data_IF_774797168164
#
_entry.id   IF_774797168164
#
_cell.length_a   1.000
_cell.length_b   1.000
_cell.length_c   1.000
_cell.angle_alpha   90.00
_cell.angle_beta   90.00
_cell.angle_gamma   90.00
#
_symmetry.space_group_name_H-M   'P 1'
#
loop_
_entity.id
_entity.type
_entity.pdbx_description
1 polymer ?
#
# COMPACT_ATOMS: atom_id res chain seq x y z
N UNK A 1 13.01 4.87 -6.36
CA UNK A 1 13.93 5.51 -6.07
C UNK A 1 14.02 5.88 -4.66
N UNK A 2 12.45 6.25 -4.34
CA UNK A 2 12.50 7.32 -2.61
C UNK A 2 12.95 5.64 -2.12
N UNK A 3 12.82 4.57 -1.87
CA UNK A 3 13.91 3.71 -0.94
C UNK A 3 14.76 3.86 -1.30
N UNK A 4 15.59 3.79 -2.31
CA UNK A 4 17.18 4.30 -2.37
C UNK A 4 17.87 5.69 -1.74
N UNK A 5 16.85 6.63 -2.03
CA UNK A 5 16.98 7.58 -1.40
C UNK A 5 16.97 7.81 0.40
N UNK A 6 16.42 6.93 0.71
CA UNK A 6 15.89 6.80 1.96
C UNK A 6 17.14 5.92 2.57
N UNK A 7 17.32 4.66 2.16
CA UNK A 7 18.35 3.35 2.57
C UNK A 7 19.52 3.74 1.85
N UNK A 8 20.32 4.57 1.88
CA UNK A 8 21.48 4.57 1.09
C UNK A 8 22.52 3.86 1.23
N UNK A 9 22.47 2.79 2.54
CA UNK A 9 23.34 1.45 2.31
C UNK A 9 22.52 0.09 1.68
N UNK A 10 21.48 0.53 0.63
CA UNK A 10 20.77 -0.73 0.29
C UNK A 10 21.28 -0.74 -1.56
N UNK A 11 21.19 -1.65 -2.15
CA UNK A 11 21.20 -1.67 -3.17
C UNK A 11 20.02 -1.79 -4.17
N UNK A 12 19.78 -1.02 -5.39
CA UNK A 12 18.57 -1.32 -6.10
C UNK A 12 18.26 -1.33 -7.67
N UNK A 13 17.74 -3.08 -7.79
CA UNK A 13 17.56 -2.54 -9.96
C UNK A 13 16.31 -2.71 -10.03
N UNK A 14 16.17 -1.57 -10.83
CA UNK A 14 14.59 -1.78 -11.57
C UNK A 14 15.05 -2.16 -13.04
N UNK A 15 13.65 -3.14 -13.70
CA UNK A 15 14.37 -3.69 -14.30
C UNK A 15 12.76 -3.46 -15.50
N UNK A 16 12.73 -3.04 -16.63
CA UNK A 16 11.49 -2.77 -17.56
C UNK A 16 11.79 -3.10 -18.94
N UNK A 17 10.96 -3.71 -19.80
CA UNK A 17 11.03 -3.73 -21.00
C UNK A 17 10.90 -2.14 -21.60
N UNK A 18 10.03 -1.37 -21.18
CA UNK A 18 10.25 -0.25 -22.11
C UNK A 18 11.21 0.66 -22.08
N UNK A 19 11.91 0.63 -23.00
CA UNK A 19 13.10 1.56 -23.39
C UNK A 19 12.87 3.16 -22.26
N UNK A 20 12.11 3.89 -22.97
CA UNK A 20 11.64 5.66 -22.93
C UNK A 20 11.44 5.44 -21.08
N UNK A 21 10.91 4.54 -20.67
CA UNK A 21 10.86 4.70 -18.85
C UNK A 21 12.22 4.32 -18.25
N UNK A 22 13.03 3.16 -18.53
CA UNK A 22 14.07 3.58 -18.19
C UNK A 22 14.97 4.10 -18.58
N UNK A 23 14.97 4.81 -19.80
CA UNK A 23 15.97 6.20 -19.81
C UNK A 23 15.44 7.42 -19.03
N UNK A 24 14.04 7.57 -18.61
CA UNK A 24 13.63 8.76 -18.06
C UNK A 24 14.13 8.32 -16.70
N UNK A 25 13.85 6.87 -16.36
CA UNK A 25 14.06 6.70 -14.55
C UNK A 25 15.76 6.94 -14.58
N UNK A 26 16.71 6.47 -15.13
CA UNK A 26 18.21 6.83 -15.84
C UNK A 26 18.54 8.66 -15.69
N UNK A 27 17.47 8.89 -16.20
CA UNK A 27 18.22 10.37 -16.03
C UNK A 27 17.32 11.35 -15.02
N UNK A 28 16.56 10.41 -13.78
CA UNK A 28 16.34 11.22 -12.92
C UNK A 28 17.15 10.96 -11.81
N UNK A 29 17.45 9.63 -11.69
CA UNK A 29 18.38 9.41 -10.89
C UNK A 29 19.91 9.89 -10.95
N UNK A 30 20.30 10.28 -12.02
CA UNK A 30 21.30 11.15 -11.93
C UNK A 30 20.93 12.65 -11.74
N UNK A 31 20.25 12.91 -11.86
CA UNK A 31 19.25 14.87 -11.36
C UNK A 31 19.57 14.43 -10.21
N UNK A 32 19.13 13.80 -9.56
CA UNK A 32 18.94 13.40 -8.16
C UNK A 32 20.28 13.08 -6.93
N UNK A 33 20.68 12.48 -8.08
CA UNK A 33 22.35 12.17 -7.16
C UNK A 33 22.14 11.02 -6.77
N UNK A 34 21.46 9.98 -6.85
CA UNK A 34 21.19 8.50 -6.44
C UNK A 34 21.70 7.99 -7.12
N UNK A 35 22.96 7.11 -6.11
CA UNK A 35 24.26 6.10 -6.78
C UNK A 35 23.75 4.61 -6.74
N UNK A 36 22.62 4.64 -5.55
CA UNK A 36 22.60 3.24 -4.82
C UNK A 36 21.62 2.45 -5.83
N UNK A 37 20.92 2.71 -7.04
CA UNK A 37 19.96 2.34 -7.61
C UNK A 37 20.54 2.32 -9.57
N UNK A 38 20.13 1.12 -9.93
CA UNK A 38 20.56 0.83 -11.75
C UNK A 38 19.29 0.57 -12.16
N UNK A 39 19.07 0.87 -13.61
CA UNK A 39 17.87 0.58 -14.20
C UNK A 39 18.12 -0.22 -15.27
N UNK A 40 17.72 -1.58 -15.37
CA UNK A 40 18.18 -1.99 -17.09
C UNK A 40 16.90 -2.07 -17.96
N UNK A 41 17.03 -1.48 -19.09
CA UNK A 41 15.77 -1.99 -20.35
C UNK A 41 16.57 -3.90 -20.33
N UNK A 42 15.10 -4.31 -20.10
CA UNK A 42 15.57 -5.84 -20.54
C UNK A 42 14.32 -6.53 -20.66
N UNK A 43 14.09 -7.57 -21.46
CA UNK A 43 12.83 -8.67 -21.64
C UNK A 43 13.18 -9.49 -20.62
N UNK A 44 11.95 -9.80 -19.61
CA UNK A 44 12.19 -11.01 -18.77
C UNK A 44 12.71 -12.26 -19.06
N UNK A 45 11.79 -12.86 -20.05
CA UNK A 45 12.00 -13.86 -20.62
C UNK A 45 13.39 -13.93 -20.58
N UNK A 46 14.07 -13.16 -21.47
CA UNK A 46 15.69 -13.25 -21.64
C UNK A 46 16.69 -12.48 -21.14
N UNK A 47 16.28 -12.14 -19.63
CA UNK A 47 17.14 -11.48 -18.62
C UNK A 47 17.96 -12.58 -17.37
N UNK A 48 19.25 -12.08 -18.25
CA UNK A 48 20.33 -13.13 -16.88
C UNK A 48 20.49 -12.37 -15.83
N UNK A 49 20.32 -12.52 -14.35
CA UNK A 49 20.78 -12.05 -13.45
C UNK A 49 22.14 -12.18 -13.10
N UNK A 50 22.71 -12.83 -13.40
CA UNK A 50 24.22 -13.14 -13.53
C UNK A 50 24.61 -13.41 -12.41
N UNK A 51 23.66 -15.17 -11.51
CA UNK A 51 24.02 -15.01 -10.05
C UNK A 51 23.64 -13.91 -9.03
N UNK A 52 23.26 -12.54 -9.55
CA UNK A 52 23.18 -11.67 -7.94
C UNK A 52 21.80 -12.38 -7.34
N UNK A 53 22.11 -12.42 -5.83
CA UNK A 53 21.09 -12.21 -5.08
C UNK A 53 20.02 -11.05 -4.60
N UNK A 54 18.75 -10.77 -4.36
CA UNK A 54 18.34 -9.53 -3.67
C UNK A 54 17.50 -10.66 -2.49
N UNK A 55 17.51 -9.62 -1.67
CA UNK A 55 16.33 -9.81 -0.23
C UNK A 55 15.26 -9.26 -0.49
N UNK A 56 14.56 -8.64 -1.59
CA UNK A 56 13.49 -8.10 -1.83
C UNK A 56 13.37 -8.54 -3.41
N UNK A 57 12.21 -8.80 -3.61
CA UNK A 57 11.55 -8.84 -5.56
C UNK A 57 10.28 -7.92 -5.05
N UNK A 58 9.92 -7.56 -5.88
CA UNK A 58 8.83 -6.72 -5.97
C UNK A 58 8.17 -6.32 -7.70
N UNK A 59 6.51 -7.61 -8.14
CA UNK A 59 6.42 -7.61 -9.19
C UNK A 59 5.09 -6.91 -8.72
N UNK A 60 5.08 -6.31 -9.12
CA UNK A 60 3.99 -5.13 -8.66
C UNK A 60 3.28 -4.28 -10.38
N UNK A 61 2.18 -4.85 -10.60
CA UNK A 61 1.46 -4.78 -12.01
C UNK A 61 1.97 -5.16 -13.27
N UNK A 62 2.97 -6.59 -12.78
CA UNK A 62 3.19 -7.04 -14.27
C UNK A 62 2.15 -8.04 -14.42
N UNK A 63 2.14 -9.27 -13.20
CA UNK A 63 1.66 -10.76 -13.28
C UNK A 63 0.28 -11.02 -14.46
N UNK A 64 -0.94 -9.78 -14.16
CA UNK A 64 -1.89 -10.39 -15.09
C UNK A 64 -1.95 -9.51 -16.28
N UNK A 65 -1.14 -8.82 -16.48
CA UNK A 65 -0.97 -8.25 -17.81
C UNK A 65 0.23 -8.43 -19.06
N UNK A 66 0.69 -9.56 -18.57
CA UNK A 66 1.68 -10.76 -19.28
C UNK A 66 1.30 -12.17 -19.86
N UNK A 67 1.79 -12.79 -21.21
CA UNK A 67 1.56 -14.04 -21.11
C UNK A 67 1.92 -15.21 -20.32
N UNK A 68 1.84 -16.18 -20.33
CA UNK A 68 1.78 -17.38 -19.59
C UNK A 68 3.47 -17.88 -19.10
N UNK A 69 4.17 -17.35 -20.41
CA UNK A 69 5.71 -17.64 -20.26
C UNK A 69 6.51 -16.62 -19.75
N UNK A 70 5.69 -15.28 -19.58
CA UNK A 70 6.44 -14.24 -18.57
C UNK A 70 6.20 -14.37 -17.45
N UNK A 71 4.70 -14.94 -16.82
CA UNK A 71 4.69 -15.59 -15.84
C UNK A 71 4.85 -17.03 -15.00
N UNK A 72 5.56 -17.65 -15.74
CA UNK A 72 6.79 -18.85 -15.53
C UNK A 72 7.73 -18.05 -14.89
N UNK A 73 8.46 -17.85 -16.42
CA UNK A 73 9.73 -16.84 -16.36
C UNK A 73 9.84 -16.06 -14.76
N UNK A 74 9.15 -15.41 -14.46
CA UNK A 74 8.86 -14.65 -12.88
C UNK A 74 9.29 -15.61 -11.53
N UNK A 75 8.37 -16.49 -11.95
CA UNK A 75 8.30 -17.61 -10.30
C UNK A 75 9.88 -17.79 -11.05
N UNK A 76 10.61 -18.50 -11.96
CA UNK A 76 12.07 -18.83 -11.94
C UNK A 76 12.47 -17.73 -11.64
N UNK A 77 12.42 -16.56 -12.03
CA UNK A 77 13.97 -15.37 -11.53
C UNK A 77 13.57 -15.25 -10.28
N UNK A 78 12.22 -15.37 -9.44
CA UNK A 78 12.33 -15.20 -8.28
C UNK A 78 12.52 -16.44 -7.62
N UNK A 79 12.69 -17.87 -7.95
CA UNK A 79 13.97 -19.24 -7.42
C UNK A 79 14.80 -18.70 -7.30
N UNK A 80 15.44 -17.89 -8.40
CA UNK A 80 16.47 -18.24 -9.12
C UNK A 80 17.39 -16.79 -8.06
N UNK A 81 16.77 -15.92 -8.07
CA UNK A 81 17.25 -14.75 -7.60
C UNK A 81 17.28 -13.83 -6.02
N UNK A 82 16.41 -14.96 -5.45
CA UNK A 82 16.01 -14.87 -4.16
C UNK A 82 16.77 -15.14 -2.84
N UNK A 83 17.29 -14.29 -2.04
CA UNK A 83 18.26 -14.68 -0.66
C UNK A 83 17.49 -15.69 -0.49
N UNK A 84 18.41 -16.56 0.84
CA UNK A 84 17.14 -17.75 1.33
C UNK A 84 16.57 -16.93 2.90
N UNK A 85 16.44 -15.90 3.04
CA UNK A 85 15.25 -14.91 3.71
C UNK A 85 14.45 -14.01 2.81
N UNK A 86 15.28 -13.79 1.71
CA UNK A 86 14.40 -13.02 0.73
C UNK A 86 12.81 -13.50 0.52
N UNK A 87 11.86 -11.93 0.32
CA UNK A 87 10.86 -12.32 0.16
C UNK A 87 10.53 -11.43 -1.56
N UNK A 88 9.45 -12.20 -2.04
CA UNK A 88 9.36 -11.79 -3.11
C UNK A 88 8.15 -11.35 -3.43
N UNK A 89 7.34 -9.79 -3.55
CA UNK A 89 5.85 -9.47 -3.57
C UNK A 89 5.11 -9.44 -5.33
N UNK A 90 4.25 -10.18 -5.18
CA UNK A 90 3.61 -10.54 -6.72
C UNK A 90 2.18 -9.55 -6.39
N UNK A 91 1.57 -8.40 -7.59
CA UNK A 91 0.49 -8.51 -7.56
C UNK A 91 -0.08 -8.99 -8.06
N UNK A 92 -1.66 -9.10 -8.41
CA UNK A 92 -2.21 -9.87 -10.04
C UNK A 92 -3.47 -9.54 -9.35
N UNK A 93 -4.81 -9.24 -10.89
CA UNK A 93 -5.81 -9.47 -10.59
C UNK A 93 -6.43 -11.15 -10.12
N UNK A 94 -7.85 -10.92 -9.70
CA UNK A 94 -7.85 -12.11 -9.03
C UNK A 94 -9.49 -12.46 -9.17
N UNK A 95 -10.40 -13.99 -9.43
CA UNK A 95 -11.11 -14.16 -9.41
C UNK A 95 -12.12 -14.18 -8.00
N UNK A 96 -12.70 -13.94 -7.67
CA UNK A 96 -14.04 -13.77 -8.74
C UNK A 96 -14.33 -11.83 -8.95
N UNK A 97 -13.88 -11.28 -8.32
CA UNK A 97 -13.72 -9.98 -8.67
C UNK A 97 -14.30 -9.36 -10.07
N UNK A 98 -13.15 -9.69 -10.70
CA UNK A 98 -12.83 -9.77 -12.23
C UNK A 98 -13.66 -10.41 -12.89
N UNK A 99 -14.71 -11.22 -12.77
CA UNK A 99 -15.44 -11.62 -13.41
C UNK A 99 -16.40 -10.43 -14.27
N UNK A 100 -16.91 -9.71 -13.39
CA UNK A 100 -17.97 -8.59 -13.87
C UNK A 100 -17.42 -7.48 -14.39
N UNK A 101 -16.38 -6.87 -14.50
CA UNK A 101 -15.46 -6.03 -15.11
C UNK A 101 -14.99 -6.77 -16.26
N UNK A 102 -14.73 -8.18 -16.42
CA UNK A 102 -14.62 -8.67 -18.13
C UNK A 102 -15.90 -8.22 -19.20
N UNK A 103 -17.38 -8.32 -18.72
CA UNK A 103 -18.41 -8.42 -19.79
C UNK A 103 -18.39 -6.87 -19.97
N UNK A 104 -17.45 -5.76 -19.21
CA UNK A 104 -17.52 -4.33 -19.77
C UNK A 104 -16.39 -4.66 -20.23
N UNK A 105 -15.26 -4.99 -20.35
CA UNK A 105 -14.28 -4.73 -21.15
C UNK A 105 -14.66 -5.48 -22.66
N UNK A 106 -14.55 -7.00 -22.65
CA UNK A 106 -15.16 -7.15 -23.85
C UNK A 106 -16.39 -6.38 -25.04
N UNK A 107 -17.26 -6.16 -24.40
CA UNK A 107 -18.09 -4.97 -24.55
C UNK A 107 -16.86 -3.88 -25.44
N UNK A 108 -15.92 -3.11 -24.56
CA UNK A 108 -15.55 -1.80 -24.51
C UNK A 108 -14.56 -2.59 -26.12
N UNK A 109 -13.73 -3.38 -26.04
CA UNK A 109 -12.70 -3.54 -26.99
C UNK A 109 -14.06 -3.87 -27.97
N UNK A 110 -14.90 -4.92 -27.98
CA UNK A 110 -15.68 -4.90 -28.87
C UNK A 110 -16.26 -3.42 -29.96
N UNK A 111 -16.16 -2.93 -29.35
CA UNK A 111 -16.64 -1.30 -29.79
C UNK A 111 -15.41 -0.40 -29.90
N UNK A 112 -13.90 -0.58 -29.89
CA UNK A 112 -13.25 -0.45 -30.69
C UNK A 112 -11.97 -0.87 -30.83
N UNK A 113 -12.60 -1.91 -31.25
CA UNK A 113 -11.86 -2.49 -32.50
C UNK A 113 -11.38 -1.56 -33.87
N UNK A 114 -12.15 -1.58 -34.32
CA UNK A 114 -12.21 -0.48 -36.00
C UNK A 114 -11.57 0.53 -35.55
N UNK A 115 -11.26 1.35 -34.33
CA UNK A 115 -10.63 2.21 -33.74
C UNK A 115 -9.07 2.11 -34.25
N UNK A 116 -8.64 3.34 -35.40
CA UNK A 116 -6.90 3.36 -35.58
C UNK A 116 -6.07 3.97 -34.50
N UNK A 117 -6.09 4.70 -33.92
CA UNK A 117 -5.44 5.52 -33.21
C UNK A 117 -6.09 5.17 -31.25
N UNK A 118 -5.13 5.39 -30.56
CA UNK A 118 -5.28 5.09 -29.01
C UNK A 118 -6.08 6.68 -28.79
N UNK A 119 -6.02 7.64 -29.37
CA UNK A 119 -7.12 8.64 -29.01
C UNK A 119 -8.60 8.37 -29.36
N UNK A 120 -8.62 7.74 -30.75
CA UNK A 120 -10.07 7.66 -31.37
C UNK A 120 -10.83 6.18 -30.24
N UNK A 121 -9.65 5.18 -29.73
CA UNK A 121 -10.32 3.99 -28.75
C UNK A 121 -10.48 4.62 -27.62
N UNK A 122 -10.14 5.39 -27.17
CA UNK A 122 -10.40 6.34 -25.91
C UNK A 122 -11.44 6.99 -25.76
N UNK A 123 -11.89 7.99 -27.15
CA UNK A 123 -13.33 8.72 -27.34
C UNK A 123 -14.38 7.71 -27.43
N UNK A 124 -14.31 6.65 -28.64
CA UNK A 124 -15.53 5.63 -28.54
C UNK A 124 -15.72 4.83 -27.24
N UNK A 125 -14.39 4.27 -26.39
CA UNK A 125 -14.74 4.16 -24.89
C UNK A 125 -15.58 4.63 -24.18
N UNK A 126 -14.91 5.89 -24.23
CA UNK A 126 -16.23 6.92 -23.67
C UNK A 126 -17.35 6.99 -23.08
N UNK A 127 -17.79 7.05 -25.27
CA UNK A 127 -18.73 7.46 -25.70
C UNK A 127 -19.83 6.10 -25.11
N UNK A 128 -19.29 4.73 -24.70
CA UNK A 128 -20.12 3.42 -24.38
C UNK A 128 -19.94 4.00 -23.01
N UNK A 129 -19.35 4.29 -21.77
CA UNK A 129 -19.30 3.95 -21.19
C UNK A 129 -20.31 5.38 -20.57
N UNK A 130 -20.48 6.57 -21.03
CA UNK A 130 -21.32 7.56 -20.79
C UNK A 130 -23.06 7.17 -21.20
N UNK A 131 -22.71 5.84 -22.79
CA UNK A 131 -24.33 5.57 -22.74
C UNK A 131 -24.71 4.54 -21.11
N UNK A 132 -23.44 3.61 -21.71
CA UNK A 132 -24.08 3.13 -20.16
C UNK A 132 -24.77 3.33 -18.98
N UNK A 133 -23.51 4.57 -18.39
CA UNK A 133 -24.29 5.32 -16.76
C UNK A 133 -25.74 5.76 -16.76
N UNK A 134 -25.84 6.55 -18.07
CA UNK A 134 -27.53 7.22 -18.57
C UNK A 134 -28.42 5.91 -18.32
N UNK A 135 -28.35 4.63 -19.32
CA UNK A 135 -28.86 4.04 -19.53
C UNK A 135 -29.18 2.98 -18.06
N UNK A 136 -28.30 2.79 -17.35
CA UNK A 136 -28.29 1.95 -16.02
C UNK A 136 -28.96 2.98 -15.09
N UNK A 137 -28.95 4.47 -15.07
CA UNK A 137 -29.23 5.30 -14.18
C UNK A 137 -30.91 5.53 -14.46
N UNK A 138 -31.23 5.19 -16.05
CA UNK A 138 -32.38 5.03 -16.02
C UNK A 138 -33.74 3.64 -15.78
N UNK A 139 -33.00 2.94 -15.87
CA UNK A 139 -33.58 1.56 -14.97
C UNK A 139 -34.23 1.40 -13.83
N UNK A 140 -35.04 0.52 -13.49
CA UNK A 140 -35.56 0.67 -12.49
C UNK A 140 -34.29 0.33 -11.64
N UNK A 141 -34.62 1.01 -9.86
CA UNK A 141 -33.31 1.23 -8.93
C UNK A 141 -33.30 -0.59 -8.86
N UNK A 142 -32.53 -1.17 -8.73
CA UNK A 142 -32.64 -2.88 -8.94
C UNK A 142 -30.42 -2.98 -8.34
N UNK A 143 -30.66 -3.31 -7.16
CA UNK A 143 -28.85 -3.84 -7.21
C UNK A 143 -27.97 -3.76 -8.19
N UNK A 144 -28.57 -4.81 -9.17
CA UNK A 144 -27.68 -5.46 -10.67
C UNK A 144 -26.89 -3.95 -10.87
N UNK A 145 -28.32 -3.04 -11.41
CA UNK A 145 -28.34 -1.54 -12.08
C UNK A 145 -27.58 -0.63 -11.75
N UNK A 146 -27.21 -0.52 -10.35
CA UNK A 146 -26.38 0.03 -9.21
C UNK A 146 -24.81 -0.27 -9.37
N UNK A 147 -24.92 -1.51 -9.18
CA UNK A 147 -23.46 -2.13 -9.17
C UNK A 147 -22.54 -2.12 -10.52
N UNK A 148 -23.62 -2.31 -11.73
CA UNK A 148 -23.23 -2.25 -12.84
C UNK A 148 -22.49 -0.65 -13.09
N UNK A 149 -23.23 0.22 -12.87
CA UNK A 149 -23.63 1.61 -12.94
C UNK A 149 -21.98 2.28 -12.24
N UNK A 150 -21.58 1.90 -10.95
CA UNK A 150 -20.57 2.05 -10.37
C UNK A 150 -19.42 1.75 -10.81
N UNK A 151 -19.00 0.64 -11.27
CA UNK A 151 -18.35 -0.45 -12.32
C UNK A 151 -17.81 0.97 -13.55
N UNK A 152 -19.26 1.37 -14.25
CA UNK A 152 -18.94 2.19 -15.41
C UNK A 152 -18.25 3.32 -14.70
N UNK A 153 -18.68 4.38 -13.81
CA UNK A 153 -18.21 5.09 -13.37
C UNK A 153 -16.64 4.98 -12.61
N UNK A 154 -16.52 4.39 -12.71
CA UNK A 154 -15.01 3.59 -12.08
C UNK A 154 -14.02 3.42 -13.02
N UNK A 155 -14.31 2.82 -14.30
CA UNK A 155 -13.75 2.63 -15.58
C UNK A 155 -13.46 4.29 -15.98
N UNK A 156 -14.80 4.77 -16.07
CA UNK A 156 -14.70 6.37 -16.92
C UNK A 156 -13.78 7.22 -16.21
N UNK A 157 -13.53 7.43 -15.06
CA UNK A 157 -12.76 7.82 -13.95
C UNK A 157 -11.12 7.90 -14.24
N UNK A 158 -10.95 6.47 -14.71
CA UNK A 158 -9.65 5.94 -15.30
C UNK A 158 -8.31 7.30 -16.21
N UNK A 159 -7.38 7.69 -16.17
CA UNK A 159 -6.79 8.31 -16.67
C UNK A 159 -6.33 7.31 -18.39
N UNK A 160 -6.81 8.32 -19.63
CA UNK A 160 -7.10 7.49 -20.87
C UNK A 160 -5.59 6.39 -21.13
N UNK A 161 -4.51 6.55 -20.47
CA UNK A 161 -3.31 5.84 -20.88
C UNK A 161 -3.88 4.36 -19.68
N UNK A 162 -4.34 4.58 -18.54
CA UNK A 162 -4.72 3.07 -17.76
C UNK A 162 -5.92 3.00 -18.12
N UNK A 163 -6.67 3.43 -18.85
CA UNK A 163 -8.21 3.28 -19.90
C UNK A 163 -7.35 1.80 -21.15
N UNK A 164 -6.59 2.64 -21.60
CA UNK A 164 -5.83 1.86 -22.64
C UNK A 164 -5.26 0.50 -22.01
N UNK A 165 -4.39 0.65 -21.02
CA UNK A 165 -3.92 -0.94 -20.67
C UNK A 165 -4.84 -1.61 -20.08
N UNK A 166 -5.73 -1.19 -18.94
CA UNK A 166 -6.15 -2.10 -18.14
C UNK A 166 -7.26 -2.72 -19.15
N UNK A 167 -7.98 -1.66 -19.62
CA UNK A 167 -9.63 -1.95 -20.29
C UNK A 167 -9.67 -1.89 -21.67
N UNK A 168 -8.51 -1.48 -22.16
CA UNK A 168 -8.55 -1.97 -23.89
C UNK A 168 -7.27 -2.77 -24.32
N UNK A 169 -6.89 -2.98 -23.18
CA UNK A 169 -4.97 -3.75 -23.48
C UNK A 169 -5.51 -5.36 -23.90
N UNK A 170 -4.56 -6.18 -25.04
CA UNK A 170 -4.70 -7.06 -24.75
C UNK A 170 -4.76 -8.02 -23.84
N UNK A 171 -3.72 -8.43 -23.11
CA UNK A 171 -3.91 -9.00 -21.98
C UNK A 171 -4.27 -8.41 -20.70
N UNK A 172 -5.12 -9.40 -20.29
CA UNK A 172 -5.87 -8.88 -19.21
C UNK A 172 -6.08 -10.73 -18.26
N UNK A 173 -5.13 -11.53 -17.59
CA UNK A 173 -5.31 -12.63 -16.89
C UNK A 173 -5.15 -12.67 -15.27
N UNK A 174 -6.92 -12.42 -14.76
CA UNK A 174 -6.76 -13.00 -13.61
C UNK A 174 -6.73 -14.17 -12.96
N UNK A 175 -6.65 -14.97 -11.98
CA UNK A 175 -6.41 -15.76 -11.36
C UNK A 175 -7.05 -16.01 -10.11
N UNK A 176 -7.26 -17.53 -9.37
CA UNK A 176 -7.91 -17.60 -8.14
C UNK A 176 -6.73 -17.79 -7.31
N UNK A 177 -6.52 -17.23 -6.03
CA UNK A 177 -5.56 -17.62 -5.19
C UNK A 177 -4.77 -19.05 -5.37
N UNK A 178 -5.79 -20.01 -5.04
CA UNK A 178 -5.32 -21.77 -5.00
C UNK A 178 -4.48 -21.94 -6.39
N UNK A 179 -4.87 -21.49 -7.58
CA UNK A 179 -4.05 -21.20 -8.84
C UNK A 179 -2.91 -20.39 -8.91
N UNK A 180 -2.73 -19.43 -8.35
CA UNK A 180 -1.16 -18.57 -8.07
C UNK A 180 -0.50 -19.34 -7.40
N UNK A 181 -0.92 -20.08 -6.08
CA UNK A 181 -0.07 -20.79 -5.21
C UNK A 181 0.23 -21.82 -5.75
N UNK A 182 -0.59 -22.60 -6.54
CA UNK A 182 -0.04 -23.85 -6.94
C UNK A 182 1.04 -23.86 -7.78
N UNK A 183 1.00 -22.48 -8.94
CA UNK A 183 2.08 -22.25 -9.96
C UNK A 183 3.33 -21.75 -9.24
N UNK A 184 3.14 -20.95 -7.97
CA UNK A 184 4.06 -20.94 -7.23
C UNK A 184 5.13 -22.09 -6.61
N UNK A 185 4.33 -22.83 -6.64
CA UNK A 185 4.93 -24.07 -5.92
C UNK A 185 5.72 -25.06 -6.92
N UNK A 186 4.79 -25.04 -8.22
CA UNK A 186 6.04 -25.57 -9.04
C UNK A 186 7.50 -25.19 -9.15
N UNK A 187 7.51 -24.34 -9.04
CA UNK A 187 8.95 -23.46 -8.55
C UNK A 187 9.77 -23.59 -7.42
N UNK A 188 9.26 -24.15 -6.47
CA UNK A 188 10.02 -24.41 -5.09
C UNK A 188 9.43 -22.92 -4.18
N UNK A 189 8.23 -22.37 -4.88
CA UNK A 189 7.89 -21.02 -4.18
C UNK A 189 6.90 -21.35 -3.18
N UNK A 190 6.83 -20.93 -1.75
CA UNK A 190 5.47 -20.83 -0.84
C UNK A 190 5.38 -19.79 -0.47
N UNK A 191 3.58 -19.64 -0.25
CA UNK A 191 2.84 -18.83 -0.21
C UNK A 191 3.31 -18.55 1.52
N UNK A 192 3.51 -16.97 1.51
CA UNK A 192 3.34 -16.18 3.39
C UNK A 192 2.30 -15.87 3.65
N UNK A 193 1.73 -15.28 2.80
CA UNK A 193 0.73 -14.11 3.05
C UNK A 193 0.47 -13.29 2.07
N UNK A 194 -0.43 -12.27 2.51
CA UNK A 194 -0.91 -11.15 1.92
C UNK A 194 0.20 -9.49 2.23
N UNK A 195 0.56 -8.90 1.13
CA UNK A 195 1.04 -7.81 2.18
C UNK A 195 -0.22 -6.84 2.63
N UNK A 196 -1.06 -6.86 2.62
CA UNK A 196 -2.36 -6.44 3.64
C UNK A 196 -2.78 -7.37 4.41
N UNK A 197 -2.43 -7.47 5.77
CA UNK A 197 -2.58 -9.04 6.48
C UNK A 197 -4.31 -9.17 6.75
N UNK A 198 -4.73 -8.02 7.07
CA UNK A 198 -6.04 -8.00 6.98
C UNK A 198 -7.09 -8.73 6.41
N UNK A 199 -7.04 -9.15 4.91
CA UNK A 199 -7.45 -9.61 3.89
C UNK A 199 -7.54 -11.27 4.24
N UNK A 200 -6.31 -11.54 4.41
CA UNK A 200 -6.80 -12.69 5.81
C UNK A 200 -7.13 -13.79 6.70
N UNK A 201 -8.04 -13.00 6.76
CA UNK A 201 -8.73 -13.07 8.37
C UNK A 201 -10.29 -13.05 8.26
N UNK A 202 -10.85 -14.52 8.80
CA UNK A 202 -12.40 -14.32 8.36
C UNK A 202 -12.95 -13.77 9.34
N UNK A 203 -12.51 -13.26 10.76
CA UNK A 203 -12.61 -12.60 11.74
C UNK A 203 -12.93 -10.59 11.33
N UNK A 204 -12.86 -10.41 10.09
CA UNK A 204 -12.75 -9.62 9.34
C UNK A 204 -13.92 -9.49 8.74
N UNK A 205 -14.69 -10.53 8.38
CA UNK A 205 -16.09 -10.51 7.96
C UNK A 205 -17.11 -10.88 8.75
N UNK A 206 -18.42 -10.43 8.54
CA UNK A 206 -19.91 -10.30 9.89
C UNK A 206 -19.70 -11.47 10.78
N UNK A 207 -19.98 -11.38 11.98
CA UNK A 207 -19.71 -12.56 12.89
C UNK A 207 -20.19 -13.52 12.53
N UNK A 208 -21.70 -14.00 12.14
CA UNK A 208 -22.29 -14.47 11.50
C UNK A 208 -21.90 -15.70 10.82
N UNK A 209 -21.35 -15.26 9.71
CA UNK A 209 -20.45 -15.74 8.04
C UNK A 209 -19.17 -15.86 9.06
N UNK A 210 -18.19 -15.05 9.31
CA UNK A 210 -16.72 -15.82 10.12
C UNK A 210 -17.54 -16.77 11.29
N UNK A 211 -18.10 -17.34 11.65
CA UNK A 211 -18.54 -18.47 12.35
C UNK A 211 -18.46 -19.75 11.26
N UNK A 212 -19.97 -19.24 10.66
CA UNK A 212 -20.35 -20.29 9.46
C UNK A 212 -19.08 -20.76 8.70
N UNK A 213 -18.07 -19.66 8.12
CA UNK A 213 -16.85 -20.03 7.08
C UNK A 213 -16.10 -20.77 8.28
N UNK A 214 -15.90 -20.55 9.78
CA UNK A 214 -14.99 -21.53 10.23
C UNK A 214 -15.75 -22.90 10.62
N UNK A 215 -16.65 -22.90 10.69
CA UNK A 215 -17.44 -24.47 10.91
C UNK A 215 -17.26 -25.26 9.80
N UNK A 216 -16.89 -24.62 8.78
CA UNK A 216 -16.23 -25.86 7.74
C UNK A 216 -15.06 -26.56 7.80
N UNK A 217 -14.19 -26.46 8.50
CA UNK A 217 -13.12 -27.20 8.90
C UNK A 217 -11.91 -26.96 8.02
N UNK A 218 -11.95 -26.08 7.09
CA UNK A 218 -11.42 -25.72 5.49
C UNK A 218 -9.76 -25.93 6.31
N UNK A 219 -8.88 -25.52 5.01
CA UNK A 219 -7.78 -25.20 5.76
C UNK A 219 -7.45 -23.64 5.12
N UNK A 220 -6.16 -23.23 5.38
CA UNK A 220 -5.89 -21.53 5.49
C UNK A 220 -6.24 -21.25 4.09
N UNK A 221 -5.86 -21.58 3.00
CA UNK A 221 -5.83 -21.21 1.51
C UNK A 221 -7.27 -21.25 1.23
N UNK A 222 -7.78 -22.47 1.07
CA UNK A 222 -8.97 -22.55 1.07
C UNK A 222 -10.33 -21.81 1.62
N UNK A 223 -10.09 -21.40 3.23
CA UNK A 223 -10.02 -20.07 3.99
C UNK A 223 -10.51 -19.09 3.21
N UNK A 224 -9.50 -18.75 2.51
CA UNK A 224 -9.04 -17.39 2.86
C UNK A 224 -9.35 -17.27 0.84
N UNK A 225 -9.31 -18.54 -0.14
CA UNK A 225 -10.29 -18.39 -1.15
C UNK A 225 -11.46 -18.15 -1.20
N UNK A 226 -12.11 -19.10 0.02
CA UNK A 226 -13.71 -18.61 0.21
C UNK A 226 -14.20 -17.39 0.65
N UNK A 227 -12.76 -16.34 1.38
CA UNK A 227 -13.28 -15.08 2.06
C UNK A 227 -13.40 -14.03 0.08
N UNK A 228 -12.31 -14.53 -0.55
CA UNK A 228 -12.75 -13.65 -1.70
C UNK A 228 -13.87 -13.94 -2.27
N UNK A 229 -14.63 -15.33 -2.64
CA UNK A 229 -15.63 -15.27 -2.93
C UNK A 229 -16.73 -14.03 -2.04
N UNK A 230 -16.73 -14.49 -1.19
CA UNK A 230 -17.62 -13.38 0.31
C UNK A 230 -17.33 -11.89 -0.31
N UNK A 231 -16.44 -11.82 -0.39
CA UNK A 231 -15.94 -10.68 -1.08
C UNK A 231 -15.75 -9.54 -1.82
N UNK A 232 -15.82 -10.61 -2.83
CA UNK A 232 -15.83 -10.32 -4.16
C UNK A 232 -14.34 -9.47 -4.71
N UNK A 233 -13.36 -10.52 -4.23
CA UNK A 233 -11.69 -9.67 -4.60
C UNK A 233 -11.30 -10.10 -6.03
N UNK A 234 -10.87 -8.73 -6.16
CA UNK A 234 -10.57 -8.30 -7.65
C UNK A 234 -8.80 -8.08 -7.73
N UNK A 235 -8.41 -7.88 -6.68
CA UNK A 235 -6.52 -7.71 -6.92
C UNK A 235 -6.08 -8.56 -5.13
N UNK A 236 -4.96 -9.44 -5.27
CA UNK A 236 -4.17 -8.95 -4.71
C UNK A 236 -2.68 -8.97 -4.56
N UNK A 237 -2.04 -8.30 -3.29
CA UNK A 237 0.13 -8.46 -3.64
C UNK A 237 0.21 -9.98 -2.11
N UNK A 238 -0.01 -11.04 -3.38
CA UNK A 238 0.56 -12.13 -2.24
C UNK A 238 2.79 -12.03 -1.84
N UNK A 239 3.04 -12.26 -0.70
CA UNK A 239 4.25 -12.36 -0.47
C UNK A 239 4.75 -14.20 -0.52
N UNK A 240 5.53 -13.98 -0.96
CA UNK A 240 6.41 -15.58 -1.38
C UNK A 240 7.71 -15.40 -0.95
N UNK A 241 8.06 -17.00 -0.75
CA UNK A 241 9.36 -17.26 -0.20
C UNK A 241 10.12 -18.51 -0.56
N UNK A 242 11.19 -18.62 -0.40
CA UNK A 242 11.78 -20.21 -0.76
C UNK A 242 11.58 -21.18 -0.01
N UNK A 243 11.14 -22.25 -0.50
CA UNK A 243 11.05 -23.05 0.20
C UNK A 243 11.94 -24.15 0.86
N UNK A 244 13.34 -24.07 0.48
CA UNK A 244 14.52 -24.53 1.25
C UNK A 244 14.46 -23.93 2.43
N UNK A 245 13.64 -22.99 2.73
CA UNK A 245 13.97 -22.60 4.67
C UNK A 245 12.99 -23.80 5.81
N UNK A 246 11.85 -24.08 4.96
CA UNK A 246 11.27 -25.49 5.88
C UNK A 246 10.95 -24.79 6.83
N UNK A 247 10.00 -23.27 6.96
CA UNK A 247 9.29 -22.51 7.61
C UNK A 247 8.30 -22.53 7.23
N UNK A 248 7.21 -23.65 8.15
CA UNK A 248 6.16 -23.16 7.91
C UNK A 248 5.53 -21.33 8.39
N UNK A 249 4.64 -20.83 7.54
CA UNK A 249 4.52 -19.36 8.13
C UNK A 249 3.45 -19.53 9.39
N UNK A 250 3.85 -18.68 10.49
CA UNK A 250 3.17 -18.82 11.39
C UNK A 250 3.32 -17.33 12.04
N UNK A 251 1.82 -17.29 12.58
CA UNK A 251 1.61 -15.71 13.33
C UNK A 251 2.57 -15.56 14.60
N UNK A 252 3.24 -15.14 14.97
CA UNK A 252 3.95 -15.08 16.40
C UNK A 252 3.77 -13.78 16.77
N UNK A 253 2.83 -13.68 18.13
CA UNK A 253 2.60 -12.09 18.32
C UNK A 253 3.43 -11.85 19.32
N UNK A 254 4.78 -12.09 19.74
CA UNK A 254 5.80 -11.63 20.62
C UNK A 254 6.78 -11.14 19.50
N UNK A 255 6.56 -11.08 18.10
CA UNK A 255 7.30 -10.38 17.01
C UNK A 255 7.04 -9.17 17.02
N UNK A 256 5.61 -8.47 17.62
CA UNK A 256 5.53 -7.13 17.61
C UNK A 256 6.26 -6.13 18.76
N UNK A 257 7.00 -6.86 19.78
CA UNK A 257 8.13 -6.37 20.50
C UNK A 257 9.68 -6.02 19.63
N UNK A 258 9.38 -6.61 18.10
CA UNK A 258 10.63 -6.32 17.44
C UNK A 258 10.18 -5.17 16.53
N UNK A 259 8.72 -4.24 16.48
CA UNK A 259 8.36 -3.36 15.54
C UNK A 259 8.29 -2.71 15.95
N UNK A 260 8.21 -1.31 15.18
CA UNK A 260 7.47 0.39 15.48
C UNK A 260 5.98 0.02 15.39
N UNK A 261 5.43 0.78 16.04
CA UNK A 261 3.80 0.60 16.41
C UNK A 261 3.41 2.83 15.80
N UNK A 262 2.42 2.33 14.98
CA UNK A 262 1.54 3.61 14.55
C UNK A 262 -0.17 3.56 14.65
N UNK A 263 -0.80 4.34 15.90
CA UNK A 263 -1.82 4.26 15.62
C UNK A 263 -2.92 4.78 14.65
N UNK A 264 -3.92 4.07 14.09
CA UNK A 264 -5.06 4.50 13.23
C UNK A 264 -6.31 4.41 14.24
N UNK A 265 -6.18 4.78 15.51
CA UNK A 265 -7.44 5.56 16.31
C UNK A 265 -6.37 6.83 17.13
N UNK A 266 -8.03 7.62 17.97
CA UNK A 266 -7.78 8.06 18.91
C UNK A 266 -8.47 8.15 19.95
N UNK A 267 -8.15 8.52 21.12
CA UNK A 267 -9.22 8.02 22.40
C UNK A 267 -10.41 9.13 22.03
N UNK A 268 -11.39 8.44 22.27
CA UNK A 268 -13.00 8.48 22.62
C UNK A 268 -13.23 9.13 24.08
N UNK A 269 -12.51 9.50 24.41
CA UNK A 269 -13.03 10.11 26.02
C UNK A 269 -11.88 10.39 27.18
N UNK A 270 -12.08 10.03 28.31
CA UNK A 270 -10.94 9.60 29.52
C UNK A 270 -11.03 7.97 29.60
N UNK A 271 -9.72 7.81 30.22
CA UNK A 271 -9.85 6.36 30.58
C UNK A 271 -10.35 6.11 31.72
N UNK A 272 -11.06 5.14 32.26
CA UNK A 272 -12.29 5.07 34.11
C UNK A 272 -11.09 3.75 34.19
N UNK A 273 -11.89 3.88 35.99
CA UNK A 273 -11.03 2.94 36.15
C UNK A 273 -9.36 2.51 36.48
N UNK A 274 -9.02 3.41 36.82
CA UNK A 274 -7.43 3.52 37.06
C UNK A 274 -6.97 2.90 35.60
N UNK A 275 -7.39 2.86 34.46
CA UNK A 275 -6.87 2.79 33.16
C UNK A 275 -7.20 1.65 33.13
N UNK A 276 -8.11 0.63 33.55
CA UNK A 276 -8.99 -0.72 33.10
C UNK A 276 -9.99 -0.55 31.74
N UNK A 277 -10.21 0.67 31.70
CA UNK A 277 -11.09 0.64 30.44
C UNK A 277 -11.28 2.06 29.85
N UNK A 278 -10.78 2.17 28.38
CA UNK A 278 -11.08 3.06 27.31
C UNK A 278 -11.64 2.97 26.37
N UNK A 279 -12.03 4.11 25.69
CA UNK A 279 -12.66 4.15 24.59
C UNK A 279 -12.18 4.47 23.18
N UNK A 280 -11.46 4.06 21.97
CA UNK A 280 -11.00 4.23 20.69
C UNK A 280 -11.92 4.71 19.56
N UNK A 281 -11.35 5.85 19.20
CA UNK A 281 -12.25 5.99 17.72
C UNK A 281 -11.53 5.70 16.38
N UNK A 282 -11.77 4.77 15.98
CA UNK A 282 -11.21 4.66 14.53
C UNK A 282 -11.72 4.70 13.30
N UNK A 283 -11.25 5.45 12.07
CA UNK A 283 -11.89 5.76 11.10
C UNK A 283 -12.35 4.38 10.06
N UNK A 284 -11.32 3.33 10.72
CA UNK A 284 -12.01 2.00 10.20
C UNK A 284 -13.14 1.18 10.67
N UNK A 285 -13.00 0.43 12.05
CA UNK A 285 -13.85 0.84 12.52
C UNK A 285 -14.92 0.86 14.04
N UNK A 286 -14.78 2.41 13.06
CA UNK A 286 -15.99 2.68 14.29
C UNK A 286 -15.05 2.87 15.90
N UNK A 287 -16.29 3.34 17.00
CA UNK A 287 -15.90 3.71 18.43
C UNK A 287 -15.68 2.07 18.61
N UNK A 288 -14.62 1.45 19.50
CA UNK A 288 -13.95 0.58 19.87
C UNK A 288 -13.63 0.79 21.40
N UNK A 289 -14.48 -0.11 22.75
CA UNK A 289 -13.90 -0.11 23.85
C UNK A 289 -12.79 -1.56 24.36
N UNK A 290 -11.33 -1.02 24.59
CA UNK A 290 -10.47 -1.90 25.05
C UNK A 290 -11.04 -2.13 26.61
N UNK A 291 -10.31 -3.02 26.97
CA UNK A 291 -10.31 -3.32 28.66
C UNK A 291 -8.65 -3.76 28.82
N UNK A 292 -8.35 -4.01 29.98
CA UNK A 292 -6.95 -4.55 30.41
C UNK A 292 -6.26 -3.07 30.97
N UNK A 293 -5.54 -2.95 31.72
CA UNK A 293 -4.43 -1.80 32.23
C UNK A 293 -3.31 -1.97 31.11
N UNK A 294 -2.80 -3.06 30.82
CA UNK A 294 -2.04 -2.84 30.09
C UNK A 294 -1.81 -2.54 28.29
N UNK A 295 -3.05 -3.00 28.03
CA UNK A 295 -3.42 -2.60 26.75
C UNK A 295 -4.22 -1.37 26.45
N UNK A 296 -4.88 -1.03 27.63
CA UNK A 296 -5.41 0.27 27.60
C UNK A 296 -4.12 1.59 27.65
N UNK A 297 -2.76 1.51 28.56
CA UNK A 297 -2.46 1.54 28.68
C UNK A 297 -1.01 2.19 27.19
N UNK A 298 -1.13 1.09 26.91
CA UNK A 298 -0.54 1.00 25.65
C UNK A 298 -0.84 1.68 24.72
N UNK A 299 -1.61 1.75 24.71
CA UNK A 299 -3.07 2.00 23.55
C UNK A 299 -2.85 3.88 24.14
N UNK A 300 -3.18 4.10 24.56
CA UNK A 300 -3.44 5.92 25.14
C UNK A 300 -1.85 6.09 24.81
N UNK A 301 -0.81 5.76 24.94
CA UNK A 301 0.45 6.06 24.44
C UNK A 301 0.95 6.06 23.55
N UNK A 302 0.15 5.09 22.86
CA UNK A 302 0.61 4.88 21.55
C UNK A 302 0.00 6.33 20.52
N UNK A 303 -1.34 6.51 20.99
CA UNK A 303 -2.43 7.73 20.81
C UNK A 303 -1.66 9.21 20.91
N UNK A 304 -0.87 8.91 21.79
CA UNK A 304 0.00 10.61 21.43
C UNK A 304 1.27 10.70 20.56
N UNK A 305 1.71 9.48 20.29
CA UNK A 305 2.45 9.44 18.55
C UNK A 305 1.95 9.58 17.28
N UNK A 306 0.63 10.20 17.20
CA UNK A 306 -0.19 10.10 15.93
C UNK A 306 0.64 10.01 14.76
N UNK A 307 1.46 10.53 14.40
CA UNK A 307 2.45 10.98 13.10
C UNK A 307 3.94 9.60 13.03
N UNK A 308 3.77 8.97 14.49
CA UNK A 308 4.88 8.42 14.35
C UNK A 308 5.33 6.99 14.20
N UNK A 309 6.16 6.48 14.00
CA UNK A 309 6.04 4.67 14.31
C UNK A 309 7.21 5.12 15.06
N UNK A 310 6.98 4.26 16.79
CA UNK A 310 7.76 4.41 17.62
C UNK A 310 7.88 2.93 17.84
N UNK A 311 9.17 2.63 18.73
CA UNK A 311 9.55 1.53 18.93
C UNK A 311 8.47 0.77 20.03
N UNK A 312 8.20 -0.29 19.95
CA UNK A 312 7.45 -0.96 21.08
C UNK A 312 8.13 -1.15 22.33
N UNK A 313 9.35 -1.06 22.68
CA UNK A 313 9.91 -0.75 24.07
C UNK A 313 9.91 0.27 24.72
N UNK A 314 9.84 1.57 23.89
CA UNK A 314 9.93 3.02 24.48
C UNK A 314 8.11 3.01 24.84
N UNK A 315 7.10 2.46 24.07
CA UNK A 315 5.42 2.81 23.86
C UNK A 315 5.96 1.67 25.48
N UNK A 316 6.01 0.85 25.92
CA UNK A 316 6.04 -0.42 26.65
C UNK A 316 6.44 0.27 27.76
N UNK A 317 7.50 1.37 27.94
CA UNK A 317 8.47 2.01 29.24
C UNK A 317 7.04 3.25 29.66
N UNK A 318 6.89 3.70 28.68
CA UNK A 318 5.60 4.87 28.47
C UNK A 318 4.21 4.49 29.13
N UNK A 319 3.56 2.75 28.85
CA UNK A 319 2.80 2.59 28.92
C UNK A 319 2.56 1.79 30.67
N UNK A 320 3.91 1.69 31.02
CA UNK A 320 4.31 0.98 32.27
C UNK A 320 4.67 2.15 33.48
N UNK A 321 4.89 3.24 33.24
CA UNK A 321 4.99 4.57 33.53
C UNK A 321 3.48 4.97 33.72
N UNK A 322 2.54 5.07 32.59
CA UNK A 322 1.05 5.98 33.24
C UNK A 322 0.19 4.62 34.15
N UNK A 323 0.69 3.22 34.14
CA UNK A 323 0.04 2.37 35.17
C UNK A 323 0.60 2.58 36.31
N UNK A 324 1.75 3.19 36.41
CA UNK A 324 2.52 3.09 37.84
C UNK A 324 2.75 1.65 38.76
N UNK A 325 3.25 0.52 37.16
CA UNK A 325 3.87 -0.40 37.64
C UNK A 325 4.67 -1.04 36.16
N UNK A 326 5.47 -2.45 36.53
CA UNK A 326 5.86 -3.04 35.50
C UNK A 326 4.74 -3.52 35.27
N UNK A 327 5.03 -4.43 34.09
CA UNK A 327 3.77 -5.42 33.47
C UNK A 327 4.72 -6.89 33.72
N UNK A 328 4.67 -7.90 33.91
CA UNK A 328 4.83 -9.45 34.01
C UNK A 328 4.69 -9.93 33.05
N UNK A 329 5.91 -10.99 32.37
CA UNK A 329 6.24 -11.54 31.06
C UNK A 329 5.44 -11.89 30.24
N UNK A 330 3.91 -12.88 31.26
CA UNK A 330 2.73 -13.03 30.19
C UNK A 330 1.77 -11.74 30.62
N UNK A 331 1.87 -10.60 30.89
CA UNK A 331 1.10 -9.70 30.70
C UNK A 331 1.21 -8.89 29.19
N UNK A 332 2.81 -8.97 29.21
CA UNK A 332 3.47 -8.74 27.99
C UNK A 332 3.02 -9.58 26.85
N UNK A 333 3.51 -10.66 27.07
CA UNK A 333 2.62 -11.43 25.81
C UNK A 333 1.29 -11.44 25.45
N UNK A 334 0.55 -11.19 26.22
CA UNK A 334 -1.32 -11.45 26.27
C UNK A 334 -1.58 -10.20 25.30
N UNK A 335 -1.05 -8.76 25.95
CA UNK A 335 -0.90 -7.40 25.40
C UNK A 335 -0.17 -7.15 23.75
N UNK A 336 0.71 -8.38 23.51
CA UNK A 336 1.36 -8.50 21.95
C UNK A 336 -0.07 -9.63 21.12
N UNK A 337 -0.40 -10.20 22.18
CA UNK A 337 -1.93 -11.15 20.95
C UNK A 337 -2.62 -9.74 20.88
N UNK A 338 -3.04 -9.37 22.23
CA UNK A 338 -3.88 -7.93 21.71
C UNK A 338 -3.93 -7.13 20.39
N UNK A 339 -2.13 -6.56 20.70
CA UNK A 339 -1.78 -5.57 19.31
C UNK A 339 -1.53 -6.25 17.98
N UNK A 340 -1.47 -7.53 18.05
CA UNK A 340 -1.83 -8.28 16.68
C UNK A 340 -3.07 -8.65 16.48
N UNK A 341 -4.08 -8.34 16.75
CA UNK A 341 -5.59 -8.53 16.77
C UNK A 341 -5.84 -6.97 16.66
N UNK A 342 -5.08 -6.36 16.90
CA UNK A 342 -5.71 -4.44 16.66
C UNK A 342 -5.03 -4.63 15.35
N UNK A 343 -3.88 -4.94 14.82
CA UNK A 343 -3.20 -5.04 13.53
C UNK A 343 -3.81 -5.21 12.37
N UNK A 344 -4.92 -6.69 12.78
CA UNK A 344 -5.01 -7.98 11.56
C UNK A 344 -6.63 -6.63 11.15
N UNK A 345 -7.25 -5.77 12.41
CA UNK A 345 -8.43 -5.00 12.55
C UNK A 345 -8.15 -3.14 11.79
N UNK A 346 -6.61 -3.34 11.40
CA UNK A 346 -6.38 -2.06 10.75
C UNK A 346 -6.39 -0.86 11.56
N UNK A 347 -6.07 -1.35 13.04
CA UNK A 347 -6.46 -0.44 13.56
C UNK A 347 -4.90 -0.08 14.27
N UNK A 348 -4.03 -0.69 14.43
CA UNK A 348 -2.60 -0.84 14.55
C UNK A 348 -1.45 -0.57 12.98
N UNK A 349 -1.01 0.19 12.71
CA UNK A 349 0.00 -0.12 12.12
C UNK A 349 1.62 -0.30 12.17
N UNK A 350 2.09 -1.03 11.64
CA UNK A 350 3.21 -1.51 11.98
C UNK A 350 4.73 -1.39 10.90
N UNK A 351 6.26 -0.80 11.22
CA UNK A 351 7.29 -0.77 10.28
C UNK A 351 8.22 -1.51 10.99
N UNK A 352 9.37 -2.30 10.08
CA UNK A 352 10.39 -2.41 10.98
C UNK A 352 11.41 -1.12 11.37
N UNK A 353 10.83 0.21 10.99
CA UNK A 353 11.59 1.10 11.10
C UNK A 353 11.57 1.81 11.88
N UNK A 354 11.71 2.95 12.73
CA UNK A 354 10.89 3.82 13.71
C UNK A 354 11.35 5.32 12.56
N UNK A 355 9.83 6.10 12.84
CA UNK A 355 9.60 7.59 12.19
C UNK A 355 9.43 8.11 13.67
N UNK A 356 9.85 9.12 13.47
CA UNK A 356 9.19 10.83 13.97
C UNK A 356 9.38 11.89 12.86
N UNK A 357 8.32 12.51 12.49
CA UNK A 357 8.68 13.67 12.15
C UNK A 357 8.86 14.43 12.97
N UNK A 358 9.77 15.92 12.40
CA UNK A 358 10.12 17.01 13.38
C UNK A 358 9.13 17.20 14.02
N UNK A 359 9.46 18.07 15.06
CA UNK A 359 8.64 18.27 16.41
C UNK A 359 7.43 19.63 16.26
N UNK A 360 8.52 20.21 15.02
CA UNK A 360 8.15 21.89 15.04
C UNK A 360 8.65 21.94 13.33
N UNK A 361 7.63 22.99 12.76
CA UNK A 361 8.43 23.33 11.17
C UNK A 361 9.62 23.55 11.27
N UNK A 362 10.85 23.02 10.34
CA UNK A 362 11.86 23.45 10.22
C UNK A 362 12.08 25.38 10.07
N UNK A 363 13.29 25.38 10.69
CA UNK A 363 13.56 27.06 10.42
C UNK A 363 13.21 27.25 9.07
N UNK A 364 14.53 26.29 8.38
CA UNK A 364 14.32 26.42 6.87
C UNK A 364 13.36 25.07 6.21
N UNK A 365 12.72 25.11 6.10
CA UNK A 365 11.91 23.96 5.27
C UNK A 365 12.91 23.68 4.10
N UNK A 366 13.17 21.95 3.85
CA UNK A 366 13.89 21.44 3.16
C UNK A 366 12.99 20.29 2.40
N UNK A 367 13.12 20.29 1.43
CA UNK A 367 12.34 18.65 0.28
C UNK A 367 13.73 18.12 0.05
N UNK A 368 13.74 16.43 0.19
CA UNK A 368 14.92 16.00 -0.70
C UNK A 368 14.83 16.37 -2.18
N UNK A 369 16.21 16.12 -2.50
CA UNK A 369 16.48 16.57 -4.12
C UNK A 369 15.24 15.39 -4.71
N UNK A 370 14.93 14.54 -4.61
CA UNK A 370 13.92 13.42 -5.43
C UNK A 370 12.99 14.24 -4.86
N UNK A 371 11.69 14.41 -3.78
CA UNK A 371 10.52 14.74 -3.52
C UNK A 371 10.35 16.44 -4.39
N UNK A 372 11.89 17.28 -4.58
CA UNK A 372 11.50 18.44 -5.30
C UNK A 372 11.34 18.15 -6.61
N UNK A 373 11.98 17.31 -7.59
CA UNK A 373 11.92 17.22 -8.45
C UNK A 373 10.31 16.23 -8.88
N UNK A 374 9.92 15.13 -7.57
CA UNK A 374 8.37 14.82 -7.81
C UNK A 374 7.75 16.41 -7.56
N UNK A 375 7.63 17.03 -6.96
CA UNK A 375 6.71 17.79 -6.94
C UNK A 375 6.47 18.70 -8.20
N UNK A 376 7.80 19.26 -8.62
CA UNK A 376 7.84 20.15 -10.08
C UNK A 376 7.19 19.04 -11.14
N UNK A 377 7.49 17.99 -11.41
CA UNK A 377 7.04 17.20 -12.66
C UNK A 377 5.69 16.33 -12.33
N UNK A 378 5.53 15.98 -10.87
CA UNK A 378 4.51 14.97 -10.73
C UNK A 378 3.25 15.31 -9.84
N UNK A 379 3.53 16.64 -9.61
CA UNK A 379 2.95 17.70 -8.35
C UNK A 379 2.29 16.56 -7.57
N UNK A 380 3.36 15.74 -6.86
CA UNK A 380 3.21 15.03 -6.11
C UNK A 380 4.51 14.87 -5.15
N UNK A 381 4.47 15.17 -3.54
CA UNK A 381 5.74 14.34 -2.61
C UNK A 381 5.44 12.61 -2.52
N UNK A 382 6.77 12.07 -2.15
CA UNK A 382 6.54 10.76 -1.95
C UNK A 382 6.89 11.35 0.02
N UNK A 383 5.90 10.30 1.09
CA UNK A 383 6.19 10.56 2.20
C UNK A 383 7.01 9.05 2.56
N UNK A 384 7.37 9.48 3.87
CA UNK A 384 8.51 8.35 4.55
C UNK A 384 7.89 7.59 4.21
N UNK A 385 6.86 6.86 4.38
CA UNK A 385 5.78 5.87 4.25
C UNK A 385 5.77 4.78 2.63
N UNK A 386 6.42 5.65 2.05
CA UNK A 386 6.25 5.25 0.66
C UNK A 386 5.12 5.28 0.06
N UNK A 387 4.30 6.36 0.23
CA UNK A 387 3.17 6.67 -0.62
C UNK A 387 2.94 8.33 -0.79
N UNK A 388 2.01 8.46 -1.74
CA UNK A 388 2.23 9.79 -2.48
C UNK A 388 1.21 10.82 -1.69
N UNK A 389 1.89 11.61 -1.39
CA UNK A 389 0.63 12.65 -1.36
C UNK A 389 0.80 13.61 -2.34
N UNK A 390 -0.43 13.82 -2.93
CA UNK A 390 -0.70 14.94 -4.29
C UNK A 390 -1.35 16.16 -3.95
N UNK A 391 -0.40 17.47 -4.60
CA UNK A 391 -0.24 18.70 -4.33
C UNK A 391 -1.62 19.25 -5.48
N UNK A 392 -1.85 20.18 -5.24
CA UNK A 392 -2.49 21.43 -5.72
C UNK A 392 -0.79 21.80 -6.78
N UNK A 393 -1.66 23.23 -7.40
CA UNK A 393 -0.75 24.19 -8.59
C UNK A 393 -0.30 24.91 -7.48
N UNK A 394 -0.94 25.39 -5.89
CA UNK A 394 -0.85 26.43 -5.19
C UNK A 394 0.19 25.53 -4.18
N UNK A 395 0.26 24.05 -3.91
CA UNK A 395 1.53 23.02 -2.96
C UNK A 395 2.16 23.18 -3.87
N UNK A 396 2.68 22.85 -4.96
CA UNK A 396 3.54 22.60 -6.18
C UNK A 396 4.43 24.07 -6.05
N UNK A 397 3.73 24.89 -6.38
CA UNK A 397 4.70 26.20 -6.42
C UNK A 397 4.89 26.51 -5.14
N UNK A 398 4.65 25.89 -3.93
CA UNK A 398 5.33 26.39 -2.39
C UNK A 398 6.51 25.32 -2.27
N UNK A 399 6.26 23.92 -2.47
CA UNK A 399 7.12 22.80 -2.42
C UNK A 399 8.57 23.46 -3.27
N UNK A 400 8.75 24.19 -4.53
CA UNK A 400 9.75 24.80 -5.31
C UNK A 400 10.59 25.97 -3.99
N UNK A 401 10.01 26.19 -3.17
CA UNK A 401 10.30 27.17 -2.31
C UNK A 401 11.55 26.60 -1.04
N UNK A 402 11.02 25.51 -0.95
CA UNK A 402 11.51 24.93 0.07
C UNK A 402 12.89 23.69 -0.28
N UNK A 403 13.55 24.62 -0.74
CA UNK A 403 15.01 24.41 -0.73
C UNK A 403 16.46 24.48 0.66
N UNK A 404 15.43 24.56 1.40
CA UNK A 404 16.50 24.81 2.67
C UNK A 404 17.07 26.22 2.74
N UNK A 405 17.13 26.52 1.52
CA UNK A 405 17.81 27.95 1.66
C UNK A 405 16.87 29.49 2.24
N UNK A 406 15.59 29.25 2.16
CA UNK A 406 14.74 30.18 2.64
C UNK A 406 14.10 29.79 3.54
N UNK A 407 14.09 30.90 5.03
CA UNK A 407 13.31 30.65 6.14
C UNK A 407 11.78 30.39 5.87
N UNK A 408 11.26 30.36 7.51
CA UNK A 408 9.83 30.15 7.37
C UNK A 408 9.03 31.32 6.64
N UNK A 409 9.76 32.38 7.13
CA UNK A 409 8.80 33.83 7.08
C UNK A 409 9.25 34.13 5.86
N UNK A 410 10.61 33.78 5.16
CA UNK A 410 10.25 34.07 3.70
C UNK A 410 9.55 33.89 2.79
N UNK A 411 9.50 32.26 2.91
CA UNK A 411 8.39 31.51 2.08
C UNK A 411 6.99 32.09 2.54
N UNK A 412 7.04 32.81 3.47
CA UNK A 412 5.22 33.24 4.24
C UNK A 412 5.10 34.59 2.94
N UNK A 413 6.08 35.17 3.22
CA UNK A 413 5.99 36.50 2.50
C UNK A 413 5.92 36.48 1.00
N UNK A 414 6.93 35.49 0.07
CA UNK A 414 6.52 35.22 -0.99
C UNK A 414 5.41 34.78 -1.55
N UNK A 415 4.84 33.46 -0.93
CA UNK A 415 3.59 33.43 -0.93
C UNK A 415 2.44 33.84 -0.34
N UNK A 416 2.36 34.55 0.65
CA UNK A 416 0.92 35.67 0.43
C UNK A 416 0.01 36.42 0.13
N UNK A 417 0.09 36.45 -1.27
CA UNK A 417 -0.44 36.56 -2.30
C UNK A 417 -1.04 35.31 -3.15
N UNK A 418 -0.44 33.99 -2.87
CA UNK A 418 -1.10 33.16 -3.75
C UNK A 418 -2.57 32.70 -3.37
N UNK A 419 -3.30 32.61 -3.99
CA UNK A 419 -4.74 31.31 -3.87
C UNK A 419 -4.45 30.26 -3.70
N UNK A 420 -4.17 29.55 -2.55
CA UNK A 420 -4.57 28.44 -2.54
C UNK A 420 -5.89 27.55 -2.04
N UNK A 421 -6.30 26.31 -2.33
CA UNK A 421 -7.35 25.73 -1.45
C UNK A 421 -7.15 25.50 0.41
N UNK A 422 -5.94 25.19 0.36
CA UNK A 422 -5.46 25.50 1.72
C UNK A 422 -4.58 26.53 2.34
N UNK A 423 -4.94 26.89 3.78
CA UNK A 423 -3.45 28.01 4.59
C UNK A 423 -2.57 27.07 4.58
N UNK A 424 -1.37 28.06 4.00
CA UNK A 424 0.02 27.91 4.01
C UNK A 424 0.76 27.20 5.11
N UNK A 425 0.22 27.42 6.65
CA UNK A 425 0.50 26.42 7.55
C UNK A 425 0.11 24.34 7.42
N UNK A 426 -1.56 25.04 6.77
CA UNK A 426 -1.44 23.59 6.97
C UNK A 426 -1.12 22.80 5.82
N UNK A 427 -0.58 23.23 4.67
CA UNK A 427 0.51 22.77 3.47
C UNK A 427 1.27 22.09 4.35
N UNK A 428 2.13 22.99 5.09
CA UNK A 428 3.39 22.82 5.88
C UNK A 428 3.52 21.56 6.83
N UNK A 429 2.19 21.58 7.50
CA UNK A 429 2.38 20.51 8.56
C UNK A 429 1.74 19.30 7.91
N UNK A 430 1.07 19.15 6.84
CA UNK A 430 1.08 18.06 6.14
C UNK A 430 2.54 17.57 5.49
N UNK A 431 3.48 18.13 4.76
CA UNK A 431 4.70 18.05 4.65
C UNK A 431 5.40 17.40 5.60
N UNK A 432 5.19 18.29 6.81
CA UNK A 432 6.34 17.45 7.81
C UNK A 432 5.40 16.42 8.58
N UNK A 433 4.14 16.29 9.02
CA UNK A 433 3.71 15.03 9.34
C UNK A 433 4.15 14.31 8.26
N UNK A 434 3.95 13.95 7.04
CA UNK A 434 4.16 13.34 6.13
C UNK A 434 5.73 12.80 6.10
N UNK A 435 6.72 13.39 6.57
CA UNK A 435 7.99 13.39 6.48
C UNK A 435 8.60 13.71 4.95
N UNK A 436 7.95 14.41 4.52
CA UNK A 436 8.61 14.79 3.38
C UNK A 436 9.56 16.04 3.51
N UNK A 437 9.38 16.30 4.50
CA UNK A 437 10.54 17.57 5.12
C UNK A 437 11.49 17.18 6.01
N UNK A 438 12.78 17.91 5.57
CA UNK A 438 14.15 17.53 6.18
C UNK A 438 14.43 18.84 7.19
N UNK A 439 15.28 18.66 8.32
CA UNK A 439 15.89 19.71 8.43
C UNK A 439 16.97 20.12 7.70
N UNK A 440 17.21 21.25 7.45
CA UNK A 440 18.42 21.54 6.54
C UNK A 440 19.52 21.72 7.06
#
# INVERSE_FOLDING_TARGET
MVMAERFASSQFLGIDFAANEIASAQALAKEVGLKNVAFEQADLLNWDPDGEQYDYIIAYGLFSWVPDEVKERLFQVCRECLSPRGIACISYMTYPGCKQPESLRDLLQLRTEQCSSSEEKVAAAHRVLDFLDRAYGNLPSVPHSSYLRDEVQKIRQKEPHFLLLDELGVERDPCYLLQFVSWAAEHDLYYLGESELHMMFLENLPPESARELSAMNLDRLQTEQLIDYVVNRSFRCSLLASSDTGREPHLDALAMRKLCLKPRFKPAGRAREEYSEAQFASRFSGEVTLRGVPLVTFCLTLASFPDSFTEFSILLKSAETLAGKKFQNDEVARLCEDLLSLLVRKQVEVSAVSYAPPKSLPVKPCLTPLNRTLAQRHAMVATSNHTACKLGSYEKSLCALMNGTRTLAEIREVSGHWHGTKPIEQTLEVLRISGALEDA
#
